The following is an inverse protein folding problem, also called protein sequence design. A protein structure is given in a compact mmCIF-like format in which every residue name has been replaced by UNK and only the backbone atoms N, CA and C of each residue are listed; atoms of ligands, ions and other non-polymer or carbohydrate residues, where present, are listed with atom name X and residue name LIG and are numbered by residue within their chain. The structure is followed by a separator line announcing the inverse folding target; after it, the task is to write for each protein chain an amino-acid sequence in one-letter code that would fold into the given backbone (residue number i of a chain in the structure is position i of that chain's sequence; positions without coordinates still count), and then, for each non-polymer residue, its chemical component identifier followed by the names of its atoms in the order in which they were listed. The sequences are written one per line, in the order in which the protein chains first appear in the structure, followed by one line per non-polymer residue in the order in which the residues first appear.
data_IF_257195993513
#
_entry.id   IF_257195993513
#
_cell.length_a   1.000
_cell.length_b   1.000
_cell.length_c   1.000
_cell.angle_alpha   90.00
_cell.angle_beta   90.00
_cell.angle_gamma   90.00
#
_symmetry.space_group_name_H-M   'P 1'
#
loop_
_entity.id
_entity.type
_entity.pdbx_description
1 polymer ?
#
# COMPACT_ATOMS: atom_id res chain seq x y z
N UNK A 1 -14.40 -15.53 -5.78
CA UNK A 1 -13.84 -17.10 -5.42
C UNK A 1 -15.31 -17.35 -5.08
N UNK A 2 -15.95 -17.30 -4.56
CA UNK A 2 -17.24 -17.90 -3.95
C UNK A 2 -18.67 -18.51 -5.05
N UNK A 3 -18.16 -17.62 -5.94
CA UNK A 3 -18.94 -17.88 -7.20
C UNK A 3 -18.61 -18.48 -8.75
N UNK A 4 -17.36 -18.08 -8.77
CA UNK A 4 -16.61 -18.46 -9.56
C UNK A 4 -15.56 -20.08 -9.68
N UNK A 5 -15.26 -19.92 -8.02
CA UNK A 5 -14.39 -20.93 -7.88
C UNK A 5 -14.96 -22.25 -7.12
N UNK A 6 -16.30 -21.68 -6.53
CA UNK A 6 -17.17 -22.97 -5.39
C UNK A 6 -16.14 -23.05 -4.24
N UNK A 7 -15.20 -22.31 -3.85
CA UNK A 7 -14.71 -22.07 -2.37
C UNK A 7 -15.56 -21.33 -1.12
N UNK A 8 -15.37 -21.88 0.06
CA UNK A 8 -15.76 -21.08 0.94
C UNK A 8 -15.17 -20.03 1.34
N UNK A 9 -15.54 -18.83 1.73
CA UNK A 9 -14.99 -17.70 2.56
C UNK A 9 -13.71 -17.33 3.14
N UNK A 10 -13.53 -19.06 3.96
CA UNK A 10 -12.69 -19.55 4.83
C UNK A 10 -11.37 -19.61 3.75
N UNK A 11 -11.49 -20.51 2.84
CA UNK A 11 -10.38 -20.54 1.79
C UNK A 11 -9.68 -19.03 1.24
N UNK A 12 -10.75 -18.01 0.94
CA UNK A 12 -10.47 -17.08 0.08
C UNK A 12 -9.64 -16.21 0.73
N UNK A 13 -10.12 -16.37 2.38
CA UNK A 13 -9.17 -15.54 3.81
C UNK A 13 -8.12 -16.32 3.94
N UNK A 14 -7.76 -17.64 3.95
CA UNK A 14 -6.45 -18.10 4.22
C UNK A 14 -5.76 -17.73 3.04
N UNK A 15 -6.36 -18.04 1.58
CA UNK A 15 -5.07 -17.84 0.40
C UNK A 15 -4.84 -16.27 0.12
N UNK A 16 -5.29 -15.25 1.09
CA UNK A 16 -4.85 -13.88 1.14
C UNK A 16 -4.08 -14.01 2.05
N UNK A 17 -3.99 -14.59 3.06
CA UNK A 17 -2.97 -14.59 4.43
C UNK A 17 -1.73 -15.33 3.78
N UNK A 18 -1.85 -16.48 2.96
CA UNK A 18 -0.44 -16.87 2.51
C UNK A 18 0.21 -15.63 1.63
N UNK A 19 -0.55 -15.17 0.56
CA UNK A 19 0.05 -13.96 0.09
C UNK A 19 0.62 -13.12 0.56
N UNK A 20 -0.61 -12.37 1.75
CA UNK A 20 0.40 -11.56 2.62
C UNK A 20 1.69 -11.77 3.29
N UNK A 21 1.66 -13.32 3.46
CA UNK A 21 2.81 -13.78 3.87
C UNK A 21 4.57 -13.42 2.90
N UNK A 22 4.05 -13.89 1.11
CA UNK A 22 4.94 -14.33 0.04
C UNK A 22 5.08 -12.65 0.01
N UNK A 23 4.56 -11.64 0.01
CA UNK A 23 4.78 -10.18 -0.08
C UNK A 23 5.30 -10.04 1.52
N UNK A 24 5.60 -10.26 2.57
CA UNK A 24 6.93 -9.92 3.61
C UNK A 24 8.08 -10.29 3.16
N UNK A 25 8.07 -11.67 2.79
CA UNK A 25 9.21 -12.54 2.39
C UNK A 25 9.74 -11.58 1.40
N UNK A 26 8.94 -11.23 0.17
CA UNK A 26 9.26 -10.29 -1.16
C UNK A 26 9.75 -9.06 -0.91
N UNK A 27 9.43 -7.95 0.70
CA UNK A 27 9.55 -6.94 1.00
C UNK A 27 11.02 -7.26 1.97
N UNK A 28 10.86 -7.95 2.55
CA UNK A 28 12.60 -8.34 3.27
C UNK A 28 14.21 -8.59 2.19
N UNK A 29 13.32 -9.56 1.19
CA UNK A 29 14.90 -10.02 0.09
C UNK A 29 14.79 -8.37 -0.79
N UNK A 30 13.61 -7.95 -0.95
CA UNK A 30 13.56 -6.61 -1.68
C UNK A 30 14.39 -6.00 -1.48
N UNK A 31 14.65 -5.53 0.09
CA UNK A 31 15.71 -4.58 0.93
C UNK A 31 17.06 -5.10 0.30
N UNK A 32 17.12 -6.24 1.28
CA UNK A 32 18.60 -7.27 1.12
C UNK A 32 19.24 -7.07 -0.71
N UNK A 33 18.28 -7.24 -1.47
CA UNK A 33 18.84 -7.19 -3.23
C UNK A 33 18.82 -5.76 -3.80
N UNK A 34 17.84 -4.59 -2.86
CA UNK A 34 18.61 -3.52 -3.30
C UNK A 34 19.38 -2.99 -2.81
N UNK A 35 20.52 -3.46 -1.66
CA UNK A 35 21.82 -2.96 -1.09
C UNK A 35 22.67 -3.81 -1.84
N UNK A 36 22.69 -5.30 -2.27
CA UNK A 36 23.67 -6.12 -3.03
C UNK A 36 23.67 -5.52 -4.61
N UNK A 37 22.31 -5.89 -5.56
CA UNK A 37 22.31 -5.69 -6.67
C UNK A 37 21.86 -3.92 -7.06
N UNK A 38 21.88 -2.89 -6.71
CA UNK A 38 21.16 -1.77 -6.52
C UNK A 38 19.49 -1.96 -7.33
N UNK A 39 18.76 -0.78 -7.05
CA UNK A 39 17.43 -0.91 -6.90
C UNK A 39 16.67 -0.89 -8.43
N UNK A 40 17.58 -1.04 -9.90
CA UNK A 40 17.44 -1.74 -10.88
C UNK A 40 16.95 -3.03 -11.16
N UNK A 41 18.29 -3.24 -10.68
CA UNK A 41 17.92 -5.26 -11.04
C UNK A 41 17.21 -5.62 -9.90
N UNK A 42 16.55 -5.08 -8.90
CA UNK A 42 15.49 -5.41 -7.79
C UNK A 42 14.32 -5.29 -8.35
N UNK A 43 14.14 -4.38 -8.98
CA UNK A 43 12.80 -4.33 -9.52
C UNK A 43 12.54 -4.88 -10.81
N UNK A 44 14.34 -5.01 -11.89
CA UNK A 44 13.33 -5.87 -12.56
C UNK A 44 13.27 -7.78 -12.11
N UNK A 45 13.75 -7.90 -11.12
CA UNK A 45 13.66 -9.44 -10.69
C UNK A 45 12.16 -8.91 -9.95
N UNK A 46 11.82 -8.52 -9.56
CA UNK A 46 10.14 -8.41 -8.44
C UNK A 46 9.39 -8.37 -10.10
N UNK A 47 9.56 -7.54 -11.07
CA UNK A 47 8.71 -7.33 -12.06
C UNK A 47 8.32 -8.56 -13.08
N UNK A 48 9.99 -9.25 -13.17
CA UNK A 48 9.82 -10.47 -14.45
C UNK A 48 9.06 -11.46 -12.94
N UNK A 49 8.86 -11.79 -12.00
CA UNK A 49 8.78 -12.34 -11.19
C UNK A 49 6.97 -12.54 -11.08
N UNK A 50 6.14 -11.23 -11.03
CA UNK A 50 5.10 -10.53 -11.40
C UNK A 50 4.78 -11.21 -12.61
N UNK A 51 5.56 -10.48 -13.49
CA UNK A 51 4.85 -11.11 -15.41
C UNK A 51 5.15 -12.70 -15.48
N UNK A 52 5.78 -13.44 -15.05
CA UNK A 52 5.54 -15.24 -14.76
C UNK A 52 4.64 -15.62 -13.99
N UNK A 53 4.10 -14.79 -13.14
CA UNK A 53 3.14 -15.06 -11.95
C UNK A 53 1.77 -14.78 -12.77
N UNK A 54 1.74 -13.39 -13.10
CA UNK A 54 -0.08 -13.02 -13.99
C UNK A 54 -0.03 -13.92 -15.32
N UNK A 55 1.11 -14.17 -15.68
CA UNK A 55 0.86 -15.04 -17.50
C UNK A 55 0.52 -16.23 -17.21
N UNK A 56 1.17 -17.23 -15.64
CA UNK A 56 0.91 -18.34 -15.22
C UNK A 56 -0.77 -18.15 -14.98
N UNK A 57 -1.13 -17.35 -14.14
CA UNK A 57 -2.45 -16.89 -14.00
C UNK A 57 -3.53 -17.11 -15.00
N UNK A 58 -3.48 -16.21 -16.15
CA UNK A 58 -3.89 -16.07 -17.49
C UNK A 58 -4.25 -17.80 -17.74
N UNK A 59 -3.20 -18.93 -18.25
CA UNK A 59 -3.48 -19.90 -18.30
C UNK A 59 -4.09 -20.92 -17.42
N UNK A 60 -3.56 -20.76 -15.98
CA UNK A 60 -4.15 -22.01 -15.38
C UNK A 60 -4.39 -20.68 -14.05
N UNK A 61 -5.64 -20.22 -14.05
CA UNK A 61 -6.36 -19.69 -13.01
C UNK A 61 -7.27 -21.02 -12.23
N UNK A 62 -7.08 -22.30 -12.75
CA UNK A 62 -8.17 -23.00 -11.60
C UNK A 62 -7.40 -23.28 -10.09
N UNK A 63 -8.13 -24.19 -9.70
CA UNK A 63 -7.84 -24.45 -8.54
C UNK A 63 -6.75 -25.57 -8.72
N UNK A 64 -5.45 -25.96 -7.75
CA UNK A 64 -4.64 -24.74 -6.98
C UNK A 64 -4.24 -23.99 -7.34
N UNK A 65 -3.68 -24.09 -8.48
CA UNK A 65 -2.70 -22.76 -9.39
C UNK A 65 -2.91 -21.65 -8.94
N UNK A 66 -4.62 -20.97 -9.00
CA UNK A 66 -4.46 -19.77 -8.74
C UNK A 66 -4.38 -19.35 -7.73
N UNK A 67 -3.87 -20.39 -6.19
CA UNK A 67 -3.02 -19.30 -5.13
C UNK A 67 -1.72 -19.31 -4.88
N UNK A 68 -1.33 -20.66 -5.91
CA UNK A 68 0.00 -20.29 -6.16
C UNK A 68 0.98 -18.98 -6.80
N UNK A 69 -0.26 -18.67 -7.56
CA UNK A 69 0.46 -17.47 -8.67
C UNK A 69 -0.09 -16.30 -7.68
N UNK A 70 -0.92 -16.11 -7.32
CA UNK A 70 -1.60 -14.86 -6.37
C UNK A 70 -0.36 -14.64 -5.36
N UNK A 71 0.17 -15.99 -4.56
CA UNK A 71 1.34 -15.67 -3.68
C UNK A 71 2.74 -15.10 -4.53
N UNK A 72 2.69 -15.57 -5.32
CA UNK A 72 4.22 -15.40 -6.04
C UNK A 72 3.64 -14.01 -6.84
N UNK A 73 2.75 -13.42 -7.19
CA UNK A 73 2.64 -12.01 -7.26
C UNK A 73 2.79 -11.14 -6.09
N UNK A 74 2.39 -11.92 -5.15
CA UNK A 74 2.55 -10.75 -3.81
C UNK A 74 3.90 -10.82 -3.43
N UNK A 75 4.75 -11.87 -3.90
CA UNK A 75 6.14 -12.11 -3.40
C UNK A 75 6.83 -11.04 -4.52
N UNK A 76 6.83 -11.04 -5.23
CA UNK A 76 7.29 -10.14 -6.90
C UNK A 76 6.61 -8.77 -6.19
N UNK A 77 5.90 -8.34 -6.05
CA UNK A 77 5.14 -7.10 -5.74
C UNK A 77 5.40 -6.36 -4.35
N UNK A 78 6.01 -7.20 -3.40
CA UNK A 78 6.87 -6.97 -2.11
C UNK A 78 8.00 -6.56 -2.79
N UNK A 79 8.90 -7.40 -3.72
CA UNK A 79 10.21 -6.98 -4.07
C UNK A 79 10.37 -5.38 -4.38
N UNK A 80 9.39 -5.14 -4.69
CA UNK A 80 9.16 -4.15 -6.25
C UNK A 80 8.89 -2.78 -5.26
N UNK A 81 8.13 -2.94 -4.12
CA UNK A 81 7.99 -1.22 -3.46
C UNK A 81 9.27 -1.04 -2.83
N UNK A 82 9.53 -1.90 -1.65
CA UNK A 82 10.98 -1.16 -0.84
C UNK A 82 12.34 -0.42 -2.34
N UNK A 83 12.41 -1.04 -3.42
CA UNK A 83 13.08 -0.82 -4.16
C UNK A 83 12.63 0.86 -4.62
N UNK A 84 11.52 0.60 -5.15
CA UNK A 84 11.10 2.31 -5.74
C UNK A 84 11.04 3.28 -4.32
N UNK A 85 11.21 2.55 -3.29
CA UNK A 85 11.07 3.72 -2.01
C UNK A 85 12.82 4.65 -2.14
N UNK A 86 13.31 3.21 -2.00
CA UNK A 86 14.39 3.35 -1.81
C UNK A 86 15.25 4.02 -3.16
N UNK A 87 14.72 4.13 -3.92
CA UNK A 87 15.20 4.60 -5.11
C UNK A 87 15.15 5.84 -4.98
N UNK A 88 13.71 6.14 -4.87
CA UNK A 88 12.71 7.84 -4.63
C UNK A 88 14.06 8.57 -3.74
N UNK A 89 14.17 8.09 -2.18
CA UNK A 89 14.69 8.82 -1.60
C UNK A 89 16.55 9.03 -2.32
N UNK A 90 16.99 7.90 -2.84
CA UNK A 90 18.47 7.96 -3.99
C UNK A 90 18.55 8.99 -4.37
N UNK A 91 17.54 9.26 -5.39
CA UNK A 91 17.35 10.52 -6.59
C UNK A 91 17.79 11.60 -6.32
N UNK A 92 16.57 12.25 -5.37
CA UNK A 92 16.28 13.26 -5.22
C UNK A 92 16.96 14.19 -3.95
N UNK A 93 17.47 15.25 -4.75
CA UNK A 93 18.70 15.86 -3.40
C UNK A 93 18.06 16.54 -2.77
N UNK A 94 16.54 17.51 -2.81
CA UNK A 94 15.69 18.15 -1.90
C UNK A 94 15.54 17.19 -0.33
N UNK A 95 15.56 16.05 -0.80
CA UNK A 95 15.16 15.20 0.72
C UNK A 95 13.56 14.77 -0.14
N UNK A 96 13.66 13.24 0.46
CA UNK A 96 12.59 12.54 0.13
C UNK A 96 10.77 12.86 0.06
N UNK A 97 10.64 13.79 1.00
CA UNK A 97 9.47 13.85 1.56
C UNK A 97 8.05 14.19 0.31
N UNK A 98 9.07 15.81 -0.91
CA UNK A 98 8.14 15.95 -2.06
C UNK A 98 7.79 14.57 -3.00
N UNK A 99 9.40 13.99 -2.92
CA UNK A 99 9.02 12.57 -3.68
C UNK A 99 7.90 11.79 -3.34
N UNK A 100 8.03 11.10 -2.11
CA UNK A 100 7.39 10.12 -1.19
C UNK A 100 5.61 10.70 -1.19
N UNK A 101 5.49 12.03 -0.94
CA UNK A 101 4.17 12.43 -0.96
C UNK A 101 3.44 12.32 -2.95
N UNK A 102 4.59 12.09 -3.85
CA UNK A 102 4.14 11.74 -5.22
C UNK A 102 4.21 11.10 -5.34
N UNK A 103 4.89 9.65 -4.58
CA UNK A 103 4.32 8.56 -4.83
C UNK A 103 2.98 7.97 -3.94
N UNK A 104 2.80 8.81 -2.97
CA UNK A 104 1.54 8.23 -2.42
C UNK A 104 0.40 9.08 -2.79
N UNK A 105 0.90 10.26 -3.56
CA UNK A 105 -0.14 10.21 -5.15
C UNK A 105 -0.97 9.37 -5.89
N UNK A 106 0.53 9.15 -6.84
CA UNK A 106 0.69 7.81 -7.67
C UNK A 106 -0.15 6.59 -7.58
N UNK A 107 0.10 6.31 -5.95
CA UNK A 107 -0.74 5.29 -5.77
C UNK A 107 -2.37 5.34 -5.65
N UNK A 108 -2.99 6.15 -5.27
CA UNK A 108 -4.27 6.34 -4.90
C UNK A 108 -4.77 6.38 -6.11
N UNK A 109 -3.92 7.49 -6.89
CA UNK A 109 -4.87 7.16 -8.21
C UNK A 109 -4.77 5.85 -9.37
N UNK A 110 -3.88 4.92 -8.67
CA UNK A 110 -3.60 4.05 -9.71
C UNK A 110 -4.80 2.75 -8.81
N UNK A 111 -4.53 3.14 -7.42
CA UNK A 111 -5.90 2.94 -7.07
C UNK A 111 -7.72 2.79 -7.46
N UNK A 112 -7.53 3.93 -7.39
CA UNK A 112 -8.33 4.66 -8.02
C UNK A 112 -9.49 4.23 -9.70
N UNK A 113 -8.48 4.42 -10.21
CA UNK A 113 -8.23 3.87 -11.71
C UNK A 113 -8.49 2.10 -11.78
N UNK A 114 -7.67 1.85 -10.97
CA UNK A 114 -7.44 0.38 -11.10
C UNK A 114 -8.94 -0.08 -10.67
N UNK A 115 -9.43 0.30 -9.55
CA UNK A 115 -11.00 -0.07 -9.04
C UNK A 115 -11.90 0.15 -9.97
N UNK A 116 -11.98 1.62 -10.46
CA UNK A 116 -12.87 1.60 -11.96
C UNK A 116 -12.68 0.52 -12.85
N UNK A 117 -11.37 0.40 -13.53
CA UNK A 117 -11.43 -0.74 -14.93
C UNK A 117 -11.89 -1.71 -14.82
N UNK A 118 -11.22 -2.19 -12.92
CA UNK A 118 -11.61 -4.07 -12.65
C UNK A 118 -12.91 -4.08 -12.63
N UNK A 119 -13.75 -3.02 -12.34
CA UNK A 119 -15.08 -3.02 -11.92
C UNK A 119 -15.91 -3.23 -13.40
N UNK A 120 -15.39 -2.62 -14.84
CA UNK A 120 -16.24 -2.05 -15.77
C UNK A 120 -15.64 -3.96 -16.19
N UNK A 121 -13.81 -4.43 -16.17
CA UNK A 121 -13.85 -5.15 -16.71
C UNK A 121 -14.86 -6.40 -16.48
N UNK A 122 -14.85 -6.86 -14.94
CA UNK A 122 -15.58 -7.79 -14.30
C UNK A 122 -17.33 -7.90 -14.80
N UNK A 123 -17.59 -7.13 -15.44
CA UNK A 123 -19.34 -7.17 -15.93
C UNK A 123 -19.02 -7.65 -17.27
N UNK A 124 -17.54 -7.67 -18.30
CA UNK A 124 -17.45 -8.61 -19.44
C UNK A 124 -17.50 -9.61 -19.04
N UNK A 125 -16.33 -10.38 -18.56
CA UNK A 125 -16.36 -11.20 -18.23
C UNK A 125 -15.13 -11.38 -17.11
N UNK A 126 -14.98 -12.20 -15.82
CA UNK A 126 -13.98 -12.55 -14.89
C UNK A 126 -12.95 -12.78 -15.20
N UNK A 127 -12.67 -13.38 -16.26
CA UNK A 127 -11.27 -13.55 -17.22
C UNK A 127 -10.53 -12.65 -17.50
N UNK A 128 -11.17 -11.78 -18.26
CA UNK A 128 -10.14 -10.80 -18.92
C UNK A 128 -9.67 -9.41 -17.70
N UNK A 129 -10.31 -9.86 -16.55
CA UNK A 129 -9.26 -9.69 -15.09
C UNK A 129 -7.74 -9.84 -15.46
N UNK A 130 -7.54 -11.14 -15.50
CA UNK A 130 -6.50 -12.06 -15.55
C UNK A 130 -5.46 -10.84 -16.73
N UNK A 131 -6.33 -11.01 -17.60
CA UNK A 131 -5.62 -10.54 -18.60
C UNK A 131 -5.62 -8.81 -19.26
N UNK A 132 -5.95 -7.97 -18.42
CA UNK A 132 -5.97 -6.88 -18.23
C UNK A 132 -4.61 -6.54 -17.14
N UNK A 133 -4.51 -7.45 -15.78
CA UNK A 133 -3.35 -7.27 -15.31
C UNK A 133 -2.22 -7.80 -15.91
N UNK A 134 -2.23 -8.42 -16.65
CA UNK A 134 -0.86 -9.12 -17.32
C UNK A 134 -0.26 -7.69 -18.01
N UNK A 135 -1.42 -6.77 -19.00
CA UNK A 135 -1.03 -5.43 -19.79
C UNK A 135 -0.63 -4.65 -18.72
N UNK A 136 -0.75 -4.28 -17.97
CA UNK A 136 -0.67 -3.43 -16.58
C UNK A 136 1.14 -3.70 -16.34
N UNK A 137 1.06 -5.01 -16.10
CA UNK A 137 2.37 -5.57 -15.52
C UNK A 137 3.50 -5.66 -16.64
N UNK A 138 2.95 -5.62 -17.78
CA UNK A 138 3.80 -5.30 -19.41
C UNK A 138 4.06 -4.09 -19.66
N UNK A 139 3.11 -3.14 -19.70
CA UNK A 139 3.38 -1.62 -19.42
C UNK A 139 4.25 -1.19 -18.68
N UNK A 140 4.24 -1.69 -17.08
CA UNK A 140 5.47 -1.36 -16.29
C UNK A 140 6.21 -2.09 -16.72
N UNK A 141 6.72 -3.48 -16.77
CA UNK A 141 7.99 -3.98 -17.18
C UNK A 141 8.66 -2.93 -18.29
N UNK A 142 8.35 -2.52 -19.36
CA UNK A 142 8.49 -1.22 -20.21
C UNK A 142 9.28 -0.11 -19.47
N UNK A 143 7.99 0.24 -18.96
CA UNK A 143 8.61 1.65 -17.67
C UNK A 143 10.16 1.14 -17.27
N UNK A 144 9.77 0.08 -16.17
CA UNK A 144 10.82 -0.57 -15.70
C UNK A 144 12.11 -0.26 -15.95
N UNK A 145 12.22 -1.06 -17.68
CA UNK A 145 13.86 -1.54 -18.43
C UNK A 145 14.18 -0.32 -18.76
N UNK A 146 13.13 1.10 -19.30
CA UNK A 146 13.55 2.38 -19.80
C UNK A 146 13.95 3.40 -19.05
N UNK A 147 13.08 3.40 -17.73
CA UNK A 147 13.16 4.54 -16.83
C UNK A 147 14.12 4.48 -15.47
N UNK A 148 14.14 3.13 -15.06
CA UNK A 148 15.00 2.76 -13.69
C UNK A 148 16.40 2.99 -13.80
N UNK A 149 16.97 2.15 -14.95
CA UNK A 149 18.84 2.52 -15.45
C UNK A 149 19.11 3.60 -15.28
N UNK A 150 19.05 3.92 -13.81
CA UNK A 150 19.67 5.15 -13.56
C UNK A 150 20.49 5.07 -12.75
N UNK A 151 22.11 5.24 -12.75
CA UNK A 151 22.98 5.55 -12.53
C UNK A 151 23.08 6.31 -10.72
N UNK A 152 23.10 5.89 -9.93
CA UNK A 152 22.75 6.30 -8.45
C UNK A 152 23.99 6.11 -7.69
N UNK A 153 24.71 7.07 -7.55
CA UNK A 153 26.19 7.58 -7.30
C UNK A 153 26.15 8.04 -5.92
N UNK A 154 25.08 7.19 -4.87
CA UNK A 154 25.02 7.55 -3.23
C UNK A 154 26.18 6.58 -3.05
N UNK A 155 27.19 7.43 -2.75
CA UNK A 155 27.68 6.61 -1.54
C UNK A 155 27.19 6.42 -0.28
N UNK A 156 26.97 5.24 0.42
CA UNK A 156 25.88 4.82 1.78
C UNK A 156 26.99 4.48 2.29
N UNK A 157 27.90 5.68 3.11
CA UNK A 157 28.50 5.82 4.64
C UNK A 157 27.61 4.43 5.30
N UNK A 158 27.71 3.27 5.48
CA UNK A 158 28.14 2.10 6.66
C UNK A 158 28.58 3.23 7.48
N UNK A 159 28.05 3.03 9.15
CA UNK A 159 28.76 3.86 9.74
C UNK A 159 29.51 2.11 10.39
N UNK A 160 31.19 2.74 10.38
CA UNK A 160 32.24 1.47 10.59
C UNK A 160 32.32 1.45 12.13
N UNK A 161 31.42 1.53 12.79
CA UNK A 161 31.09 1.28 14.32
C UNK A 161 29.72 1.08 14.51
N UNK A 162 28.75 0.46 14.75
CA UNK A 162 27.42 0.26 15.59
C UNK A 162 28.31 -0.12 17.05
N UNK A 163 27.92 1.20 17.88
CA UNK A 163 28.20 0.78 19.73
C UNK A 163 26.88 -0.28 20.10
N UNK A 164 26.46 -1.13 19.26
CA UNK A 164 25.27 -1.65 20.19
C UNK A 164 25.16 -2.04 21.57
N UNK A 165 26.25 -1.74 22.73
CA UNK A 165 26.28 -1.53 24.01
C UNK A 165 25.92 -0.86 24.89
N UNK A 166 25.38 0.80 24.30
CA UNK A 166 25.41 1.45 24.85
C UNK A 166 23.68 2.14 25.72
N UNK A 167 23.62 2.05 26.89
CA UNK A 167 22.18 2.57 27.88
C UNK A 167 21.72 2.74 27.10
N UNK A 168 22.03 4.07 26.12
CA UNK A 168 21.09 5.32 25.44
C UNK A 168 20.56 4.51 24.12
N UNK A 169 21.48 3.37 24.12
CA UNK A 169 20.81 2.65 22.48
C UNK A 169 19.90 1.54 22.57
N UNK A 170 19.54 1.20 24.25
CA UNK A 170 18.68 0.09 24.63
C UNK A 170 17.26 1.13 24.91
N UNK A 171 17.57 2.70 25.71
CA UNK A 171 16.02 3.30 25.31
C UNK A 171 15.98 3.71 23.76
N UNK A 172 16.47 4.08 22.99
CA UNK A 172 15.83 4.25 21.58
C UNK A 172 15.67 2.85 21.01
N UNK A 173 16.17 1.94 21.42
CA UNK A 173 15.41 0.11 20.66
C UNK A 173 13.84 0.21 21.46
N UNK A 174 14.21 0.38 22.83
CA UNK A 174 12.51 0.12 23.27
C UNK A 174 12.00 1.25 22.80
N UNK A 175 12.55 2.37 22.21
CA UNK A 175 10.97 3.58 21.97
C UNK A 175 10.90 3.00 20.34
N UNK A 176 11.90 2.36 19.30
CA UNK A 176 11.48 1.77 18.20
C UNK A 176 10.90 0.53 18.14
N UNK A 177 10.81 -0.15 18.80
CA UNK A 177 9.99 -1.37 19.60
C UNK A 177 8.57 -0.80 19.64
N UNK A 178 8.32 0.08 20.60
CA UNK A 178 7.26 0.56 20.78
C UNK A 178 5.95 1.56 19.88
N UNK A 179 7.38 1.94 19.41
CA UNK A 179 6.40 2.57 18.13
C UNK A 179 6.07 1.69 16.74
N UNK A 180 7.14 0.49 16.44
CA UNK A 180 6.51 -0.19 15.67
C UNK A 180 5.30 -1.35 16.19
N UNK A 181 5.08 -1.75 17.27
CA UNK A 181 4.32 -1.99 18.24
C UNK A 181 2.62 -1.24 18.25
N UNK A 182 3.00 -0.29 18.18
CA UNK A 182 1.55 0.81 18.39
C UNK A 182 1.37 1.32 16.56
N UNK A 183 2.56 1.05 15.65
CA UNK A 183 1.95 1.20 14.36
C UNK A 183 1.06 0.04 13.92
N UNK A 184 2.00 -1.28 14.68
CA UNK A 184 0.90 -2.48 13.73
C UNK A 184 -0.03 -2.77 13.91
N UNK A 185 -0.47 -2.45 15.73
CA UNK A 185 -1.98 -2.06 16.10
C UNK A 185 -2.55 -1.64 15.30
N UNK A 186 -2.17 0.17 15.27
CA UNK A 186 -3.14 0.69 14.40
C UNK A 186 -3.08 0.17 12.67
N UNK A 187 -2.32 -0.32 12.42
CA UNK A 187 -2.28 -1.20 10.90
C UNK A 187 -3.16 -2.30 10.87
N UNK A 188 -3.34 -3.32 11.90
CA UNK A 188 -4.42 -4.10 11.53
C UNK A 188 -5.34 -3.26 11.69
N UNK A 189 -6.08 -2.34 12.56
CA UNK A 189 -7.31 -1.97 12.56
C UNK A 189 -7.45 -1.13 10.97
N UNK A 190 -6.79 -0.91 10.05
CA UNK A 190 -6.57 -0.24 9.25
C UNK A 190 -7.07 -0.76 8.32
N UNK A 191 -6.17 -1.91 7.97
CA UNK A 191 -6.72 -3.74 6.98
C UNK A 191 -7.32 -3.69 7.00
N UNK A 192 -8.30 -4.16 8.23
CA UNK A 192 -9.56 -4.98 8.67
C UNK A 192 -10.61 -4.00 7.60
N UNK A 193 -10.51 -2.72 7.90
CA UNK A 193 -11.11 -1.99 6.80
C UNK A 193 -11.78 -2.64 5.45
N UNK A 194 -10.67 -2.89 4.73
CA UNK A 194 -11.03 -3.03 3.77
C UNK A 194 -11.42 -4.79 3.23
N UNK A 195 -11.08 -5.39 4.16
CA UNK A 195 -11.89 -6.65 4.49
C UNK A 195 -13.44 -6.58 4.68
N UNK A 196 -13.29 -6.46 5.64
CA UNK A 196 -14.71 -6.09 6.24
C UNK A 196 -15.76 -5.79 5.48
N UNK A 197 -15.56 -4.39 4.84
CA UNK A 197 -16.42 -4.09 3.96
C UNK A 197 -16.82 -4.60 2.40
N UNK A 198 -15.62 -5.50 2.13
CA UNK A 198 -15.89 -5.80 0.64
C UNK A 198 -16.96 -7.37 1.30
N UNK A 199 -16.55 -8.01 2.52
CA UNK A 199 -17.35 -9.05 2.80
C UNK A 199 -18.83 -8.33 3.39
N UNK A 200 -18.98 -7.12 3.62
CA UNK A 200 -20.48 -6.85 4.02
C UNK A 200 -21.40 -6.40 2.86
N UNK A 201 -20.32 -5.81 2.12
CA UNK A 201 -21.13 -5.45 0.75
C UNK A 201 -21.90 -6.33 -0.05
N UNK A 202 -21.06 -7.33 0.01
CA UNK A 202 -21.62 -8.86 -0.53
C UNK A 202 -22.88 -9.45 0.43
N UNK A 203 -23.04 -9.01 1.68
CA UNK A 203 -24.04 -9.69 2.42
C UNK A 203 -25.05 -9.25 2.31
N UNK A 204 -25.02 -7.62 1.83
CA UNK A 204 -26.50 -7.08 1.16
C UNK A 204 -26.67 -6.83 0.21
N UNK A 205 -26.32 -7.57 -0.93
CA UNK A 205 -26.27 -8.11 -2.20
C UNK A 205 -25.74 -6.58 -3.15
N UNK A 206 -24.93 -5.56 -2.41
CA UNK A 206 -24.25 -4.79 -3.71
C UNK A 206 -23.85 -5.73 -4.69
N UNK A 207 -23.50 -5.18 -5.43
CA UNK A 207 -22.86 -5.64 -6.98
C UNK A 207 -20.85 -4.98 -6.95
N UNK A 208 -20.61 -5.89 -7.75
CA UNK A 208 -19.32 -5.58 -7.61
C UNK A 208 -18.99 -4.33 -8.40
N UNK A 209 -19.75 -3.79 -9.47
CA UNK A 209 -19.52 -2.75 -10.23
C UNK A 209 -19.76 -1.58 -8.98
N UNK A 210 -20.66 -1.68 -7.97
CA UNK A 210 -21.07 -0.64 -7.22
C UNK A 210 -19.79 -0.71 -5.88
N UNK A 211 -18.93 -1.55 -5.60
CA UNK A 211 -18.55 -1.64 -4.60
C UNK A 211 -17.07 -1.12 -5.55
N UNK A 212 -17.08 -1.36 -6.79
CA UNK A 212 -15.81 -0.80 -7.35
C UNK A 212 -15.91 0.85 -7.09
N UNK A 213 -17.17 1.26 -7.75
CA UNK A 213 -17.32 2.81 -7.94
C UNK A 213 -16.81 3.17 -6.17
N UNK A 214 -17.13 2.74 -5.36
CA UNK A 214 -16.66 3.15 -3.96
C UNK A 214 -15.18 3.62 -3.77
N UNK A 215 -14.66 2.82 -4.38
CA UNK A 215 -12.89 3.12 -4.28
C UNK A 215 -12.41 3.52 -5.30
N UNK A 216 -13.23 4.10 -6.39
CA UNK A 216 -13.14 5.20 -7.40
C UNK A 216 -13.25 6.61 -6.66
N UNK A 217 -14.45 6.58 -5.95
CA UNK A 217 -14.45 7.82 -5.09
C UNK A 217 -13.99 8.06 -4.19
N UNK A 218 -12.99 7.03 -3.57
CA UNK A 218 -12.07 7.30 -2.29
C UNK A 218 -10.62 7.79 -2.43
N UNK A 219 -10.65 7.47 -4.38
CA UNK A 219 -9.14 8.14 -5.17
C UNK A 219 -9.43 9.57 -5.30
N UNK A 220 -10.68 9.88 -5.71
CA UNK A 220 -11.17 11.32 -6.34
C UNK A 220 -11.19 12.13 -5.08
N UNK A 221 -11.67 11.66 -3.97
CA UNK A 221 -12.04 12.56 -2.60
C UNK A 221 -10.65 12.66 -1.84
N UNK A 222 -9.35 11.88 -2.19
CA UNK A 222 -7.81 11.70 -1.61
C UNK A 222 -7.48 12.55 -2.39
N UNK A 223 -7.73 13.04 -4.07
CA UNK A 223 -7.14 14.09 -4.40
C UNK A 223 -7.48 15.67 -4.64
N UNK A 224 -8.88 15.47 -4.02
CA UNK A 224 -9.63 16.48 -3.25
C UNK A 224 -9.20 17.22 -2.36
N UNK A 225 -8.99 15.76 -1.26
CA UNK A 225 -8.75 16.67 0.12
C UNK A 225 -7.27 17.01 0.19
N UNK A 226 -6.62 16.35 -0.51
CA UNK A 226 -4.64 16.86 -0.86
C UNK A 226 -4.50 18.85 -0.74
N UNK A 227 -5.27 19.53 -1.80
CA UNK A 227 -5.21 21.23 -1.70
C UNK A 227 -5.97 21.64 -0.53
N UNK A 228 -6.76 20.64 0.04
CA UNK A 228 -7.96 21.37 0.81
C UNK A 228 -6.76 21.22 2.64
N UNK A 229 -6.01 20.58 2.69
CA UNK A 229 -5.01 19.86 3.70
C UNK A 229 -4.36 21.01 3.72
N UNK A 230 -3.83 21.17 2.63
CA UNK A 230 -2.12 22.26 2.22
C UNK A 230 -2.34 23.08 3.67
N UNK A 231 -3.42 24.09 3.62
CA UNK A 231 -2.80 25.40 4.70
C UNK A 231 -2.90 25.01 6.12
N UNK A 232 -3.86 23.54 6.33
CA UNK A 232 -3.51 23.49 7.75
C UNK A 232 -2.03 22.64 7.91
N UNK A 233 -1.58 21.69 7.19
CA UNK A 233 -0.24 21.18 6.92
C UNK A 233 0.42 22.84 7.44
N UNK A 234 0.59 23.65 6.88
CA UNK A 234 1.80 24.55 6.92
C UNK A 234 1.42 25.51 8.06
N UNK A 235 0.07 25.56 9.03
CA UNK A 235 -0.09 25.93 9.98
C UNK A 235 0.80 24.84 11.10
N UNK A 236 0.38 23.86 10.71
CA UNK A 236 1.34 22.86 11.44
C UNK A 236 3.12 22.32 11.28
N UNK A 237 3.34 23.39 10.43
CA UNK A 237 4.95 23.30 9.29
C UNK A 237 5.69 23.52 10.97
N UNK A 238 7.09 22.79 11.34
CA UNK A 238 7.97 23.54 12.22
C UNK A 238 7.54 22.11 13.85
N UNK A 239 6.71 21.32 14.12
CA UNK A 239 6.67 20.70 15.28
C UNK A 239 5.77 19.17 15.11
N UNK A 240 6.60 18.49 14.39
CA UNK A 240 6.31 16.88 13.82
C UNK A 240 5.69 16.50 15.20
N UNK A 241 5.56 15.89 16.56
CA UNK A 241 5.34 15.40 17.60
C UNK A 241 3.72 15.98 17.30
N UNK A 242 3.79 17.47 17.14
CA UNK A 242 1.95 17.89 17.10
C UNK A 242 1.44 17.49 15.97
N UNK A 243 1.99 17.29 14.40
CA UNK A 243 1.48 16.98 13.73
C UNK A 243 0.92 15.21 13.49
N UNK A 244 2.05 14.38 14.85
CA UNK A 244 1.38 13.06 14.61
C UNK A 244 0.15 13.16 15.83
N UNK A 245 -0.04 13.60 17.29
CA UNK A 245 -1.31 13.68 18.16
C UNK A 245 -1.88 14.24 17.62
N UNK A 246 -2.40 15.36 16.89
CA UNK A 246 -3.54 15.23 15.94
C UNK A 246 -4.05 14.76 14.52
N UNK A 247 -2.92 13.84 14.39
CA UNK A 247 -3.53 12.66 13.34
C UNK A 247 -3.74 11.63 14.04
N UNK A 248 -3.16 11.42 14.94
CA UNK A 248 -3.75 10.04 15.95
C UNK A 248 -5.39 10.29 16.54
N UNK A 249 -5.42 11.42 17.15
CA UNK A 249 -7.00 11.81 17.69
C UNK A 249 -8.15 12.31 16.26
N UNK A 250 -7.81 12.66 14.91
CA UNK A 250 -8.48 12.42 13.68
C UNK A 250 -8.24 11.16 13.47
N UNK A 251 -7.69 10.18 13.49
CA UNK A 251 -7.72 9.22 13.43
C UNK A 251 -8.82 8.19 14.37
N UNK A 252 -8.86 8.50 15.87
CA UNK A 252 -9.61 8.10 16.90
C UNK A 252 -10.65 8.25 16.86
N UNK A 253 -11.15 9.64 16.37
CA UNK A 253 -12.02 10.49 16.04
C UNK A 253 -13.25 9.70 15.26
N UNK A 254 -12.02 9.06 14.02
CA UNK A 254 -13.19 8.74 13.00
C UNK A 254 -13.57 7.51 12.87
N UNK A 255 -12.49 6.63 13.73
CA UNK A 255 -13.23 5.05 13.98
C UNK A 255 -14.31 5.11 14.98
N UNK A 256 -14.46 5.88 16.25
CA UNK A 256 -15.65 6.17 16.63
C UNK A 256 -16.86 6.49 16.00
N UNK A 257 -16.38 7.90 15.49
CA UNK A 257 -17.77 8.22 14.35
C UNK A 257 -18.16 7.27 13.42
N UNK A 258 -17.17 6.41 13.26
CA UNK A 258 -17.79 5.41 12.37
C UNK A 258 -18.56 4.25 12.73
N UNK A 259 -18.37 4.13 14.04
CA UNK A 259 -18.98 2.68 14.82
C UNK A 259 -20.36 3.95 15.56
N UNK A 260 -20.12 5.18 15.32
CA UNK A 260 -21.33 5.28 15.97
C UNK A 260 -22.66 5.76 14.23
N UNK A 261 -22.08 6.02 13.70
CA UNK A 261 -22.82 6.10 12.23
C UNK A 261 -23.25 4.65 11.93
N UNK A 262 -22.38 3.80 12.08
CA UNK A 262 -22.88 2.27 12.31
C UNK A 262 -24.34 2.09 12.34
N UNK A 263 -25.06 2.83 13.58
CA UNK A 263 -26.39 3.00 13.96
C UNK A 263 -27.00 3.74 13.00
N UNK A 264 -26.58 4.41 12.48
CA UNK A 264 -27.76 6.07 12.23
C UNK A 264 -27.60 5.68 10.57
N UNK A 265 -27.18 5.68 9.80
CA UNK A 265 -26.66 6.11 8.13
C UNK A 265 -26.39 4.92 7.24
N UNK A 266 -27.04 5.60 6.16
CA UNK A 266 -26.59 4.65 4.59
C UNK A 266 -25.02 4.19 4.24
N UNK A 267 -25.01 3.26 3.28
CA UNK A 267 -23.65 2.97 3.21
C UNK A 267 -22.35 4.08 2.66
N UNK A 268 -23.04 4.94 1.81
CA UNK A 268 -22.14 5.92 1.09
C UNK A 268 -21.64 6.14 1.89
N UNK A 269 -22.40 7.19 2.78
CA UNK A 269 -21.74 8.36 4.01
C UNK A 269 -20.98 8.17 4.75
N UNK A 270 -21.16 6.60 5.15
CA UNK A 270 -19.96 5.91 6.19
C UNK A 270 -18.88 5.43 5.67
N UNK A 271 -18.92 5.16 3.61
CA UNK A 271 -17.62 5.05 3.27
C UNK A 271 -16.98 6.18 3.02
N UNK A 272 -17.85 7.08 2.60
CA UNK A 272 -17.16 8.47 2.29
C UNK A 272 -16.47 8.99 3.29
N UNK A 273 -17.30 9.38 4.50
CA UNK A 273 -16.78 9.98 5.80
C UNK A 273 -15.80 9.15 6.12
N UNK A 274 -15.48 7.90 6.50
CA UNK A 274 -14.23 7.18 7.12
C UNK A 274 -12.91 7.20 6.27
N UNK A 275 -13.22 7.38 5.43
CA UNK A 275 -12.43 7.62 3.78
C UNK A 275 -11.71 8.72 3.91
N UNK A 276 -12.67 10.01 3.93
CA UNK A 276 -12.00 11.45 3.74
C UNK A 276 -11.34 11.70 4.95
N UNK A 277 -11.38 11.34 5.94
CA UNK A 277 -10.33 11.70 7.57
C UNK A 277 -9.89 10.59 7.78
N UNK A 278 -9.32 9.40 7.41
CA UNK A 278 -8.77 8.35 7.20
C UNK A 278 -7.29 9.24 6.35
N UNK A 279 -7.35 9.58 5.07
CA UNK A 279 -6.99 10.04 4.38
C UNK A 279 -6.17 11.90 4.84
N UNK A 280 -6.87 12.16 5.61
CA UNK A 280 -6.71 13.85 6.85
C UNK A 280 -5.37 13.39 7.22
N UNK A 281 -5.84 11.93 8.28
CA UNK A 281 -4.75 11.51 9.18
C UNK A 281 -3.58 10.43 8.23
N UNK A 282 -3.37 9.78 7.27
CA UNK A 282 -2.85 9.51 6.69
C UNK A 282 -1.50 10.35 5.92
N UNK A 283 -2.09 11.61 5.59
CA UNK A 283 -1.61 12.95 4.71
C UNK A 283 -0.03 13.66 5.82
N UNK A 284 -0.99 13.49 7.64
CA UNK A 284 -0.46 14.02 8.30
C UNK A 284 0.78 12.58 8.89
N UNK A 285 0.50 11.44 9.22
CA UNK A 285 1.42 10.37 9.47
C UNK A 285 2.41 10.20 8.73
N UNK A 286 2.29 10.53 6.96
CA UNK A 286 2.81 10.10 5.73
C UNK A 286 4.19 11.28 5.61
N UNK A 287 3.91 12.14 6.28
CA UNK A 287 4.63 13.27 6.61
C UNK A 287 5.70 13.52 7.93
N UNK A 288 5.16 12.77 9.00
CA UNK A 288 6.15 12.02 9.84
C UNK A 288 6.90 10.86 9.43
N UNK A 289 6.90 9.60 8.55
CA UNK A 289 7.64 8.99 8.29
C UNK A 289 8.60 9.85 7.47
N UNK A 290 8.31 10.38 6.66
CA UNK A 290 9.16 10.83 5.75
C UNK A 290 10.08 12.08 5.99
N UNK A 291 10.04 12.77 7.40
CA UNK A 291 10.51 13.59 7.66
C UNK A 291 11.76 13.10 8.48
N UNK A 292 11.42 11.62 9.14
CA UNK A 292 12.22 10.79 10.16
C UNK A 292 13.10 10.04 8.99
N UNK A 293 12.69 9.23 7.97
CA UNK A 293 13.42 8.62 6.83
C UNK A 293 14.91 9.61 6.48
N UNK A 294 14.07 11.03 6.20
CA UNK A 294 15.09 12.18 5.73
C UNK A 294 15.91 12.76 6.70
N UNK A 295 15.89 12.70 7.80
CA UNK A 295 17.31 12.54 8.96
C UNK A 295 18.25 11.42 9.59
N UNK A 296 17.62 10.52 8.38
CA UNK A 296 18.53 9.56 9.01
C UNK A 296 19.32 8.93 7.21
#
# INVERSE_FOLDING_TARGET
MKQELGKSLTVAGLVLMINSFGMVIGNLLGGSLFDKLGGYKTILIGTFTCLCSTTLLNFFHGWPWYAVWLVMLGFGGGMIIPAIYAMAGAVWPNGGRQTFNAIYLAQNIGVAVGAAMGGFVAEFSFNYIFLANLIMYVVFALVAVTQFNIEINAKVKYPTHLDITGKKNKARFISLVLICAMFAICWVAYIQWESTIASFTQSINISMAQYSVLWTINGIMILVAQPLIKPILYLLKGNLKKQMFVGIIIFMFVVLCHEFCRKLYNICCRYDYFNFWRNVCMACSSNYSQSVSARW
#
